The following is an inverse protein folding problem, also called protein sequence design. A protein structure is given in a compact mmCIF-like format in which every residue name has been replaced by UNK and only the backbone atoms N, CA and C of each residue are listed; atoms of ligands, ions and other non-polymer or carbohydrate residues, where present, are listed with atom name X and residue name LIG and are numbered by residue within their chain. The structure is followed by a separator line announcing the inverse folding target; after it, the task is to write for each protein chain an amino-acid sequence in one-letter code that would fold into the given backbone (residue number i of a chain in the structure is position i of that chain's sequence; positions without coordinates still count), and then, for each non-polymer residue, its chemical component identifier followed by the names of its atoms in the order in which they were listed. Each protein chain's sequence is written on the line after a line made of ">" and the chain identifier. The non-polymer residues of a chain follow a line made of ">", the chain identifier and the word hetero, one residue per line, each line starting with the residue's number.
data_IF_779404591446
#
_entry.id   IF_779404591446
#
_cell.length_a   1.000
_cell.length_b   1.000
_cell.length_c   1.000
_cell.angle_alpha   90.00
_cell.angle_beta   90.00
_cell.angle_gamma   90.00
#
_symmetry.space_group_name_H-M   'P 1'
#
loop_
_entity.id
_entity.type
_entity.pdbx_description
1 polymer ?
#
# COMPACT_ATOMS: atom_id res chain seq x y z
N UNK A 1 4.00 5.83 19.70
CA UNK A 1 3.79 6.65 18.55
C UNK A 1 4.96 6.55 17.89
N UNK A 2 4.59 6.60 16.10
CA UNK A 2 5.85 5.85 15.32
C UNK A 2 6.03 7.40 14.11
N UNK A 3 7.29 8.08 13.90
CA UNK A 3 7.26 8.70 12.79
C UNK A 3 7.41 8.23 11.81
N UNK A 4 7.01 9.24 10.33
CA UNK A 4 6.93 8.71 9.01
C UNK A 4 8.36 8.35 8.47
N UNK A 5 9.23 8.90 9.51
CA UNK A 5 10.82 8.29 9.36
C UNK A 5 11.09 6.85 9.10
N UNK A 6 10.54 6.21 10.04
CA UNK A 6 10.62 4.87 11.02
C UNK A 6 10.32 4.40 9.76
N UNK A 7 8.46 4.28 9.45
CA UNK A 7 8.12 3.80 8.31
C UNK A 7 8.99 4.16 7.35
N UNK A 8 9.12 4.97 6.37
CA UNK A 8 10.13 5.09 5.32
C UNK A 8 11.06 4.00 5.51
N UNK A 9 11.89 3.93 6.31
CA UNK A 9 12.88 2.84 6.99
C UNK A 9 12.61 1.51 7.23
N UNK A 10 11.84 0.98 7.57
CA UNK A 10 10.77 0.27 7.61
C UNK A 10 10.85 -0.47 6.09
N UNK A 11 10.06 0.11 5.31
CA UNK A 11 10.14 -0.06 3.67
C UNK A 11 10.66 -0.14 3.00
N UNK A 12 12.09 0.73 2.93
CA UNK A 12 13.44 0.56 2.36
C UNK A 12 13.89 -0.82 2.92
N UNK A 13 14.16 -1.34 4.18
CA UNK A 13 14.51 -2.75 4.27
C UNK A 13 13.74 -3.61 4.33
N UNK A 14 12.26 -3.25 4.14
CA UNK A 14 11.43 -4.23 3.31
C UNK A 14 11.50 -4.73 1.68
N UNK A 15 11.67 -3.40 0.98
CA UNK A 15 12.45 -3.50 -0.30
C UNK A 15 13.57 -4.39 -0.44
N UNK A 16 14.33 -4.12 0.38
CA UNK A 16 15.82 -4.94 0.46
C UNK A 16 15.53 -6.32 0.59
N UNK A 17 14.58 -6.60 1.23
CA UNK A 17 14.55 -8.29 1.92
C UNK A 17 14.07 -8.80 0.28
N UNK A 18 12.61 -8.28 -0.14
CA UNK A 18 12.21 -8.55 -1.41
C UNK A 18 12.86 -8.56 -2.34
N UNK A 19 13.93 -7.55 -2.81
CA UNK A 19 15.57 -7.81 -3.63
C UNK A 19 16.18 -9.10 -3.76
N UNK A 20 16.50 -9.09 -2.16
CA UNK A 20 17.02 -11.30 -2.48
C UNK A 20 16.26 -11.64 -2.69
N UNK A 21 15.26 -12.00 -2.13
CA UNK A 21 14.17 -13.21 -2.48
C UNK A 21 13.67 -12.79 -3.57
N UNK A 22 13.74 -11.61 -4.59
CA UNK A 22 13.31 -12.42 -6.05
C UNK A 22 14.64 -12.19 -6.55
N UNK A 23 15.84 -11.73 -6.81
CA UNK A 23 17.44 -12.57 -6.93
C UNK A 23 17.09 -13.86 -7.01
N UNK A 24 16.69 -14.55 -5.85
CA UNK A 24 16.27 -16.16 -5.95
C UNK A 24 15.29 -16.92 -6.80
N UNK A 25 14.62 -15.92 -7.08
CA UNK A 25 13.62 -16.27 -8.01
C UNK A 25 12.23 -16.68 -6.97
N UNK A 26 12.22 -16.09 -5.83
CA UNK A 26 11.09 -16.39 -4.79
C UNK A 26 10.43 -14.89 -5.20
N UNK A 27 8.62 -15.08 -4.53
CA UNK A 27 7.67 -14.24 -4.20
C UNK A 27 7.29 -14.13 -3.31
N UNK A 28 7.13 -13.49 -2.40
CA UNK A 28 6.50 -13.32 -1.13
C UNK A 28 4.76 -13.67 -1.03
N UNK A 29 4.12 -12.91 -1.75
CA UNK A 29 2.88 -12.90 -2.57
C UNK A 29 1.79 -12.63 -1.44
N UNK A 30 2.72 -11.30 -0.03
CA UNK A 30 1.40 -10.78 0.73
C UNK A 30 2.18 -10.08 1.51
N UNK A 31 2.76 -9.06 0.95
CA UNK A 31 3.53 -8.17 1.31
C UNK A 31 2.50 -7.04 2.40
N UNK A 32 2.41 -6.90 3.34
CA UNK A 32 1.18 -5.82 4.13
C UNK A 32 1.92 -5.23 5.22
N UNK A 33 1.04 -4.55 5.85
CA UNK A 33 1.61 -3.72 7.35
C UNK A 33 1.75 -4.23 8.42
N UNK A 34 1.32 -5.56 8.29
CA UNK A 34 0.97 -6.47 9.69
C UNK A 34 2.90 -7.26 9.27
N UNK A 35 2.73 -7.69 7.73
CA UNK A 35 4.74 -8.45 7.52
C UNK A 35 5.63 -7.72 7.97
N UNK A 36 5.56 -6.51 7.17
CA UNK A 36 6.80 -5.15 7.47
C UNK A 36 6.97 -4.90 9.16
N UNK A 37 7.69 -5.64 10.16
CA UNK A 37 7.93 -5.25 11.27
C UNK A 37 9.43 -4.05 11.55
N UNK A 38 8.94 -3.19 12.74
CA UNK A 38 10.04 -2.27 13.02
C UNK A 38 10.41 -3.12 14.30
N UNK A 39 11.61 -3.14 14.34
CA UNK A 39 12.41 -3.99 15.37
C UNK A 39 13.73 -3.64 16.15
N UNK A 40 13.19 -3.38 17.43
CA UNK A 40 14.70 -2.51 18.25
C UNK A 40 15.55 -3.63 18.63
N UNK A 41 16.70 -3.44 18.51
CA UNK A 41 17.52 -4.54 18.93
C UNK A 41 18.28 -4.04 20.37
N UNK A 42 18.57 -4.90 21.12
CA UNK A 42 19.06 -4.76 22.51
C UNK A 42 20.29 -3.68 22.10
N UNK A 43 20.90 -3.29 21.04
CA UNK A 43 21.42 -2.04 21.34
C UNK A 43 21.08 -0.62 20.50
N UNK A 44 19.66 -1.02 20.85
CA UNK A 44 18.85 0.55 20.74
C UNK A 44 18.91 0.91 18.74
N UNK A 45 19.44 -0.10 18.18
CA UNK A 45 19.28 -0.40 16.26
C UNK A 45 18.26 -0.92 16.00
N UNK A 46 17.36 0.55 15.41
CA UNK A 46 16.62 -0.09 14.67
C UNK A 46 16.45 -0.40 13.08
N UNK A 47 15.77 -1.81 13.03
CA UNK A 47 15.50 -2.31 11.48
C UNK A 47 14.34 -2.56 11.13
N UNK A 48 14.04 -2.63 9.83
CA UNK A 48 12.62 -3.29 9.34
C UNK A 48 13.07 -4.59 8.88
N UNK A 49 12.17 -5.62 8.98
CA UNK A 49 12.11 -6.70 8.82
C UNK A 49 11.08 -7.26 7.97
N UNK A 50 11.17 -8.14 6.82
CA UNK A 50 10.00 -8.55 5.99
C UNK A 50 9.49 -10.46 7.27
N UNK A 51 8.18 -10.34 7.00
CA UNK A 51 7.97 -11.77 7.50
C UNK A 51 6.61 -12.32 7.22
N UNK A 52 6.42 -13.68 7.46
CA UNK A 52 5.35 -14.38 7.38
C UNK A 52 5.54 -14.97 5.18
N UNK A 53 6.16 -15.71 5.72
CA UNK A 53 6.40 -16.35 3.99
C UNK A 53 5.55 -17.44 3.90
N UNK A 54 4.76 -18.07 4.47
CA UNK A 54 3.50 -19.08 4.28
C UNK A 54 2.94 -19.22 2.78
N UNK A 55 2.61 -17.82 2.41
CA UNK A 55 2.61 -17.30 1.08
C UNK A 55 3.32 -17.54 0.04
N UNK A 56 5.11 -17.47 0.46
CA UNK A 56 6.20 -17.61 -0.40
C UNK A 56 6.28 -18.50 -1.53
N UNK A 57 6.42 -18.25 -2.56
CA UNK A 57 6.45 -18.82 -3.95
C UNK A 57 7.35 -18.63 -4.88
N UNK A 58 8.25 -19.67 -5.52
CA UNK A 58 8.95 -19.78 -6.60
C UNK A 58 8.80 -19.99 -7.92
N UNK A 59 8.68 -19.35 -8.61
CA UNK A 59 8.08 -18.71 -9.86
C UNK A 59 8.59 -19.49 -10.72
N UNK A 60 9.75 -20.71 -10.77
CA UNK A 60 9.76 -21.80 -11.57
C UNK A 60 8.73 -22.79 -11.08
N UNK A 61 7.86 -22.65 -10.05
CA UNK A 61 7.32 -24.05 -9.77
C UNK A 61 6.15 -24.00 -10.85
N UNK A 62 5.61 -25.12 -10.96
CA UNK A 62 4.38 -25.38 -11.80
C UNK A 62 3.73 -26.15 -11.16
N UNK A 63 3.21 -26.13 -10.04
CA UNK A 63 2.17 -26.60 -8.82
C UNK A 63 1.09 -24.89 -9.24
N UNK A 64 -0.13 -25.54 -9.29
CA UNK A 64 -1.00 -24.56 -10.32
C UNK A 64 -2.04 -24.56 -9.23
N UNK A 65 -2.06 -24.55 -8.04
CA UNK A 65 -2.85 -23.71 -6.89
C UNK A 65 -2.33 -22.47 -6.78
N UNK A 66 -2.98 -21.89 -7.21
CA UNK A 66 -2.80 -20.35 -7.22
C UNK A 66 -4.01 -19.72 -6.74
N UNK A 67 -4.24 -19.95 -5.27
CA UNK A 67 -4.44 -19.57 -4.49
C UNK A 67 -4.66 -17.83 -4.56
N UNK A 68 -5.55 -17.01 -4.31
CA UNK A 68 -5.63 -15.70 -4.50
C UNK A 68 -5.14 -15.41 -2.79
N UNK A 69 -3.98 -15.12 -2.83
CA UNK A 69 -3.46 -15.03 -1.53
C UNK A 69 -3.02 -13.06 -1.18
N UNK A 70 -2.78 -12.97 -0.06
CA UNK A 70 -2.48 -11.19 -0.03
C UNK A 70 -3.80 -10.62 0.54
N UNK A 71 -3.44 -9.55 2.01
CA UNK A 71 -4.22 -8.71 2.58
C UNK A 71 -5.20 -7.57 0.93
N UNK A 72 -6.52 -7.52 1.29
CA UNK A 72 -6.78 -7.17 -0.02
C UNK A 72 -6.56 -5.22 0.05
N UNK A 73 -6.14 -4.92 1.18
CA UNK A 73 -5.79 -3.14 0.87
C UNK A 73 -4.48 -2.90 0.27
N UNK A 74 -3.46 -4.28 0.28
CA UNK A 74 -2.31 -4.11 0.14
C UNK A 74 -2.04 -4.70 -1.69
N UNK A 75 -2.63 -5.63 -1.73
CA UNK A 75 -2.74 -6.72 -2.98
C UNK A 75 -2.76 -6.11 -4.13
N UNK A 76 -2.05 -6.28 -5.30
CA UNK A 76 -1.53 -5.49 -6.18
C UNK A 76 -2.71 -5.99 -7.37
N UNK A 77 -2.75 -4.90 -7.98
CA UNK A 77 -4.19 -4.84 -8.91
C UNK A 77 -4.25 -5.33 -10.08
N UNK A 78 -3.24 -6.14 -10.76
CA UNK A 78 -2.86 -7.25 -11.49
C UNK A 78 -3.50 -8.62 -10.82
N UNK A 79 -2.97 -8.29 -9.28
CA UNK A 79 -3.66 -9.79 -8.69
C UNK A 79 -5.04 -9.98 -8.00
N UNK A 80 -5.41 -9.07 -7.73
CA UNK A 80 -6.81 -8.40 -7.74
C UNK A 80 -7.59 -8.75 -8.54
N UNK A 81 -7.40 -8.67 -9.85
CA UNK A 81 -7.82 -8.46 -11.25
C UNK A 81 -7.71 -10.15 -11.54
N UNK A 82 -6.85 -10.98 -11.08
CA UNK A 82 -6.05 -12.28 -11.77
C UNK A 82 -5.63 -12.20 -12.96
N UNK A 83 -5.28 -11.23 -13.55
CA UNK A 83 -4.49 -10.87 -15.33
C UNK A 83 -3.93 -10.07 -14.91
N UNK A 84 -2.94 -10.22 -16.50
CA UNK A 84 -1.91 -9.09 -16.47
C UNK A 84 -3.21 -7.80 -17.87
N UNK A 85 -3.00 -6.06 -16.59
CA UNK A 85 -3.51 -5.58 -16.77
C UNK A 85 -3.03 -4.36 -17.88
N UNK A 86 -1.56 -4.07 -17.68
CA UNK A 86 -0.68 -3.17 -18.47
C UNK A 86 -0.13 -4.12 -19.80
N UNK A 87 0.01 -5.29 -20.57
CA UNK A 87 -0.09 -5.82 -21.32
C UNK A 87 -0.82 -5.28 -22.58
N UNK A 88 -2.08 -5.38 -22.18
CA UNK A 88 -3.09 -5.08 -23.57
C UNK A 88 -2.85 -3.84 -23.83
N UNK A 89 -2.23 -2.81 -23.06
CA UNK A 89 -2.47 -1.32 -23.54
C UNK A 89 -1.40 -1.10 -24.82
N UNK A 90 -0.36 -1.95 -25.11
CA UNK A 90 0.78 -1.57 -25.99
C UNK A 90 0.86 -2.15 -27.17
N UNK A 91 -0.53 -2.91 -26.92
CA UNK A 91 -0.35 -4.12 -28.59
C UNK A 91 -1.78 -4.49 -28.99
N UNK A 92 -2.91 -3.45 -28.94
CA UNK A 92 -3.85 -3.73 -29.32
C UNK A 92 -3.99 -5.42 -29.22
N UNK A 93 -5.75 -5.95 -29.37
CA UNK A 93 -6.25 -6.97 -29.07
C UNK A 93 -5.35 -7.85 -30.22
N UNK A 94 -4.10 -8.16 -29.83
CA UNK A 94 -2.92 -8.47 -31.20
C UNK A 94 -2.26 -9.97 -30.23
N UNK A 95 -2.61 -10.13 -29.12
CA UNK A 95 -1.80 -11.23 -28.34
C UNK A 95 -2.96 -12.64 -28.55
N UNK A 96 -2.08 -13.44 -29.28
CA UNK A 96 -3.10 -14.86 -29.47
C UNK A 96 -2.91 -16.00 -28.70
N UNK A 97 -2.28 -15.62 -27.42
CA UNK A 97 -2.55 -16.27 -26.23
C UNK A 97 -1.65 -15.40 -25.03
N UNK A 98 -1.88 -14.74 -24.06
CA UNK A 98 -1.28 -14.32 -23.17
C UNK A 98 -0.80 -15.35 -22.42
N UNK A 99 -0.08 -15.47 -21.87
CA UNK A 99 0.74 -16.87 -21.11
C UNK A 99 -0.75 -16.81 -19.17
N UNK A 100 -0.67 -17.83 -18.85
CA UNK A 100 -1.52 -18.12 -17.91
C UNK A 100 -1.14 -17.03 -16.78
N UNK A 101 -1.43 -16.10 -16.25
CA UNK A 101 -1.46 -15.15 -14.78
C UNK A 101 -0.44 -15.64 -13.79
N UNK A 102 0.60 -15.25 -13.46
CA UNK A 102 1.46 -15.78 -12.46
C UNK A 102 2.35 -14.76 -11.64
N UNK A 103 1.92 -14.47 -10.15
CA UNK A 103 2.45 -13.74 -9.60
C UNK A 103 3.99 -13.39 -9.80
N UNK A 104 4.62 -12.23 -9.49
CA UNK A 104 5.24 -12.12 -10.20
C UNK A 104 6.24 -11.14 -8.99
N UNK A 105 7.56 -10.68 -8.66
CA UNK A 105 8.32 -9.54 -7.49
C UNK A 105 8.00 -7.83 -7.81
N UNK A 106 7.28 -7.80 -9.13
CA UNK A 106 6.82 -6.42 -9.36
C UNK A 106 5.46 -6.35 -8.28
N UNK A 107 4.56 -7.59 -7.93
CA UNK A 107 3.58 -7.52 -7.37
C UNK A 107 3.56 -7.10 -5.58
N UNK A 108 4.46 -7.92 -5.19
CA UNK A 108 5.54 -7.67 -4.02
C UNK A 108 6.06 -6.12 -4.08
N UNK A 109 6.13 -5.54 -4.60
CA UNK A 109 6.84 -4.09 -4.99
C UNK A 109 5.92 -2.85 -4.92
N UNK A 110 4.57 -3.47 -5.95
CA UNK A 110 3.37 -2.78 -5.57
C UNK A 110 2.70 -2.34 -4.21
N UNK A 111 2.47 -3.70 -3.70
CA UNK A 111 2.35 -3.49 -2.29
C UNK A 111 3.01 -2.78 -1.30
N UNK A 112 4.33 -2.36 -1.64
CA UNK A 112 4.92 -1.56 -0.52
C UNK A 112 4.85 -0.36 -0.46
N UNK A 113 3.86 -0.01 -1.82
CA UNK A 113 3.60 1.33 -2.16
C UNK A 113 2.30 1.40 -1.77
N UNK A 114 1.25 0.33 -2.18
CA UNK A 114 0.12 0.45 -1.30
C UNK A 114 0.21 0.59 0.09
N UNK A 115 1.31 0.24 1.06
CA UNK A 115 1.26 0.67 2.04
C UNK A 115 2.07 2.07 2.71
N UNK A 116 2.47 2.56 1.46
CA UNK A 116 2.96 4.00 2.18
C UNK A 116 1.70 4.53 1.62
N UNK A 117 0.89 4.74 0.44
CA UNK A 117 -0.13 5.21 0.47
C UNK A 117 -1.24 4.82 1.41
N UNK A 118 -1.26 3.95 1.60
CA UNK A 118 -2.81 3.89 3.21
C UNK A 118 -1.98 4.74 4.47
N UNK A 119 -0.54 4.32 4.53
CA UNK A 119 -0.33 5.46 5.84
C UNK A 119 -0.42 6.77 5.78
N UNK A 120 -0.19 7.12 4.47
CA UNK A 120 -0.34 8.49 4.42
C UNK A 120 -1.74 8.95 4.15
N UNK A 121 -2.81 8.35 3.87
CA UNK A 121 -4.24 8.83 3.74
C UNK A 121 -4.64 7.68 5.15
N UNK A 122 -3.82 7.21 6.26
CA UNK A 122 -4.76 6.91 6.93
C UNK A 122 -4.35 7.65 8.43
N UNK A 123 -2.92 7.83 9.05
CA UNK A 123 -2.65 9.07 9.51
C UNK A 123 -2.32 10.47 8.98
N UNK A 124 -2.82 11.42 10.17
CA UNK A 124 -2.20 12.74 9.92
C UNK A 124 -0.94 13.39 11.22
N UNK A 125 -0.40 14.15 10.82
CA UNK A 125 0.86 14.93 11.79
C UNK A 125 0.27 15.51 12.64
N UNK A 126 0.62 14.78 13.95
CA UNK A 126 0.07 15.34 15.47
C UNK A 126 0.19 16.49 15.58
N UNK A 127 1.49 17.21 14.87
CA UNK A 127 1.65 18.62 14.85
C UNK A 127 0.97 19.58 14.31
N UNK A 128 0.94 19.11 12.65
CA UNK A 128 -0.05 19.95 11.74
C UNK A 128 -0.63 19.36 11.35
N UNK A 129 -2.14 18.82 11.80
CA UNK A 129 -2.95 17.74 11.58
C UNK A 129 -3.63 18.16 10.27
N UNK A 130 -4.16 17.32 8.86
CA UNK A 130 -4.64 17.55 8.21
C UNK A 130 -6.29 18.53 8.30
N UNK A 131 -6.41 19.56 7.74
CA UNK A 131 -7.31 20.62 7.08
C UNK A 131 -8.64 20.13 6.86
N UNK A 132 -8.14 18.71 6.00
CA UNK A 132 -9.64 18.29 5.59
C UNK A 132 -10.00 16.31 5.51
N UNK A 133 -10.19 16.24 7.41
CA UNK A 133 -9.99 15.00 7.44
C UNK A 133 -11.28 13.93 6.71
N UNK A 134 -11.94 14.54 6.54
CA UNK A 134 -13.34 13.89 5.83
C UNK A 134 -12.95 13.46 4.46
N UNK A 135 -12.14 14.29 3.36
CA UNK A 135 -11.87 14.22 2.53
C UNK A 135 -10.96 12.92 2.23
N UNK A 136 -10.10 13.14 3.74
CA UNK A 136 -8.87 12.23 3.38
C UNK A 136 -9.70 10.63 3.90
N UNK A 137 -10.35 10.22 4.52
CA UNK A 137 -11.09 9.67 4.92
C UNK A 137 -11.68 8.64 3.88
N UNK A 138 -12.47 9.72 3.32
CA UNK A 138 -13.41 9.30 1.94
C UNK A 138 -12.11 8.94 0.82
N UNK A 139 -11.35 9.24 0.26
CA UNK A 139 -10.14 9.31 -0.16
C UNK A 139 -9.44 7.45 0.06
N UNK A 140 -9.14 7.62 1.17
CA UNK A 140 -8.97 6.58 2.04
C UNK A 140 -10.13 5.16 1.51
N UNK A 141 -11.28 5.67 1.95
CA UNK A 141 -12.01 4.41 1.37
C UNK A 141 -12.22 3.88 0.46
N UNK A 142 -12.18 4.93 -0.76
CA UNK A 142 -12.35 4.84 -2.04
C UNK A 142 -10.89 3.64 -3.12
N UNK A 143 -9.58 4.22 -2.28
CA UNK A 143 -8.70 3.41 -2.37
C UNK A 143 -8.40 2.17 -1.80
N UNK A 144 -8.62 2.15 -0.41
CA UNK A 144 -8.58 1.04 0.61
C UNK A 144 -9.88 0.53 0.75
N UNK A 145 -10.78 -0.03 0.15
CA UNK A 145 -12.20 -0.46 0.76
C UNK A 145 -11.99 -2.11 1.65
N UNK A 146 -10.77 -2.71 1.49
CA UNK A 146 -10.40 -3.72 2.28
C UNK A 146 -11.64 -4.84 1.52
N UNK A 147 -11.89 -4.37 0.34
CA UNK A 147 -12.54 -5.87 -0.20
C UNK A 147 -12.24 -5.81 -2.16
N UNK A 148 -12.19 -7.06 -2.51
CA UNK A 148 -11.65 -7.34 -3.80
C UNK A 148 -12.34 -6.84 -4.84
N UNK A 149 -11.98 -6.22 -5.94
CA UNK A 149 -12.70 -5.46 -7.37
C UNK A 149 -13.46 -4.60 -6.84
N UNK A 150 -13.40 -3.93 -5.79
CA UNK A 150 -14.34 -2.46 -5.29
C UNK A 150 -13.41 -1.46 -5.05
N UNK A 151 -11.84 -1.50 -5.43
CA UNK A 151 -10.78 -0.91 -5.02
C UNK A 151 -10.68 0.00 -6.37
N UNK A 152 -10.64 1.50 -5.93
CA UNK A 152 -10.18 2.59 -7.15
C UNK A 152 -8.28 2.63 -7.69
N UNK A 153 -7.72 1.18 -6.64
CA UNK A 153 -6.59 1.88 -7.02
C UNK A 153 -5.90 1.37 -8.48
N UNK A 154 -6.62 0.71 -9.52
CA UNK A 154 -6.82 0.03 -10.67
C UNK A 154 -6.78 1.85 -11.16
N UNK A 155 -7.63 3.06 -11.13
CA UNK A 155 -7.75 3.87 -11.29
C UNK A 155 -6.79 4.89 -11.00
N UNK A 156 -6.16 4.65 -9.75
CA UNK A 156 -4.83 5.76 -9.34
C UNK A 156 -3.35 5.08 -9.86
N UNK A 157 -3.26 3.73 -10.19
CA UNK A 157 -2.68 2.70 -10.88
C UNK A 157 -2.94 3.47 -12.50
N UNK A 158 -3.68 3.96 -13.14
CA UNK A 158 -3.52 4.33 -14.65
C UNK A 158 -4.11 5.66 -14.70
N UNK A 159 -4.47 6.51 -13.93
CA UNK A 159 -4.67 7.72 -13.54
C UNK A 159 -3.24 9.04 -13.76
N UNK A 160 -3.15 9.51 -13.97
CA UNK A 160 -2.13 11.04 -13.78
C UNK A 160 -2.81 12.25 -13.87
N UNK A 161 -3.96 11.93 -13.71
CA UNK A 161 -4.77 13.67 -12.87
C UNK A 161 -4.34 13.92 -12.11
N UNK A 162 -4.55 15.60 -11.20
CA UNK A 162 -3.69 15.15 -10.32
C UNK A 162 -4.85 15.59 -9.00
N UNK A 163 -4.47 14.43 -8.47
CA UNK A 163 -4.40 13.99 -7.19
C UNK A 163 -3.47 14.20 -6.03
N UNK A 164 -2.16 14.32 -6.78
CA UNK A 164 -1.29 15.25 -6.28
C UNK A 164 0.14 14.77 -6.87
N UNK A 165 1.33 16.05 -7.38
CA UNK A 165 2.25 15.33 -7.35
C UNK A 165 2.66 14.25 -7.63
N UNK A 166 3.06 13.93 -5.75
CA UNK A 166 3.30 12.64 -5.47
C UNK A 166 3.16 11.28 -6.34
N UNK A 167 1.40 11.41 -5.88
CA UNK A 167 0.53 9.87 -6.41
C UNK A 167 0.56 10.13 -8.41
N UNK A 168 1.25 11.66 -8.72
CA UNK A 168 1.46 11.19 -10.63
C UNK A 168 2.36 10.96 -10.23
N UNK A 169 3.51 11.12 -9.89
CA UNK A 169 4.56 10.41 -9.80
C UNK A 169 5.47 8.90 -9.78
N UNK A 170 4.10 8.35 -8.73
CA UNK A 170 4.46 6.98 -8.19
C UNK A 170 3.18 6.17 -9.72
N UNK A 171 2.44 6.48 -9.95
CA UNK A 171 1.48 6.37 -11.10
C UNK A 171 2.61 6.03 -12.15
N UNK A 172 3.15 6.99 -13.07
CA UNK A 172 3.75 7.10 -13.66
C UNK A 172 5.17 5.99 -13.63
N UNK A 173 5.39 5.74 -12.41
CA UNK A 173 6.72 5.11 -11.75
C UNK A 173 6.19 3.47 -12.29
N UNK A 174 4.82 3.09 -11.31
CA UNK A 174 4.13 1.63 -11.61
C UNK A 174 4.32 1.52 -12.93
N UNK A 175 3.14 2.66 -13.97
CA UNK A 175 3.19 1.90 -15.03
C UNK A 175 4.22 1.38 -15.93
N UNK A 176 5.47 2.73 -15.61
CA UNK A 176 6.24 2.25 -16.52
C UNK A 176 7.07 0.88 -16.26
N UNK A 177 7.25 0.52 -15.09
CA UNK A 177 7.92 -0.86 -14.40
C UNK A 177 7.17 -2.10 -14.98
N UNK A 178 5.71 -1.60 -14.90
CA UNK A 178 4.74 -3.40 -15.50
C UNK A 178 5.15 -2.83 -16.85
N UNK A 179 4.81 -2.07 -17.75
CA UNK A 179 5.20 -2.06 -18.81
C UNK A 179 6.83 -2.95 -19.43
N UNK A 180 7.59 -1.80 -18.61
CA UNK A 180 8.71 -2.47 -19.23
C UNK A 180 9.18 -4.19 -19.22
N UNK A 181 8.47 -4.16 -17.94
CA UNK A 181 8.63 -6.22 -17.54
C UNK A 181 7.93 -6.80 -17.98
N UNK A 182 6.47 -6.72 -18.39
CA UNK A 182 5.86 -7.22 -19.07
C UNK A 182 5.84 -7.40 -20.99
N UNK A 183 6.55 -6.51 -21.04
CA UNK A 183 7.64 -6.55 -22.83
C UNK A 183 8.90 -7.14 -22.58
N UNK A 184 9.11 -7.61 -21.33
CA UNK A 184 10.67 -8.64 -20.79
C UNK A 184 9.95 -9.83 -20.90
N UNK A 185 8.86 -10.00 -20.32
CA UNK A 185 8.47 -11.72 -20.14
C UNK A 185 8.24 -12.07 -21.46
N UNK A 186 8.91 -11.21 -22.92
CA UNK A 186 8.40 -12.24 -24.22
C UNK A 186 10.09 -12.12 -24.42
N UNK A 187 11.04 -11.38 -23.48
CA UNK A 187 12.42 -11.61 -24.36
C UNK A 187 13.72 -12.04 -23.24
N UNK A 188 13.21 -12.83 -22.34
CA UNK A 188 14.26 -13.04 -21.13
C UNK A 188 15.27 -11.86 -20.53
N UNK A 189 14.74 -10.59 -20.03
CA UNK A 189 15.54 -9.82 -19.48
C UNK A 189 14.90 -9.13 -17.96
N UNK A 190 13.84 -9.72 -17.56
CA UNK A 190 13.35 -9.44 -16.36
C UNK A 190 13.90 -9.15 -15.20
N UNK A 191 15.33 -9.87 -14.94
CA UNK A 191 15.72 -9.65 -13.76
C UNK A 191 16.76 -8.35 -13.57
N UNK A 192 17.01 -7.71 -14.94
CA UNK A 192 17.45 -6.37 -15.11
C UNK A 192 16.70 -5.28 -15.05
N UNK A 193 15.17 -5.67 -15.66
CA UNK A 193 14.60 -4.32 -14.86
C UNK A 193 13.77 -4.54 -13.61
N UNK A 194 13.69 -6.22 -13.08
CA UNK A 194 13.23 -5.93 -11.44
C UNK A 194 14.27 -5.15 -10.50
N UNK A 195 15.61 -5.38 -11.03
CA UNK A 195 16.91 -4.23 -10.18
C UNK A 195 16.25 -2.88 -10.39
N UNK A 196 16.00 -2.71 -11.95
CA UNK A 196 15.81 -1.27 -12.08
C UNK A 196 14.96 -0.91 -11.39
N UNK A 197 13.88 -1.57 -11.13
CA UNK A 197 12.61 -1.08 -10.29
C UNK A 197 12.63 -0.99 -8.54
N UNK A 198 13.54 -1.76 -8.36
CA UNK A 198 13.56 -2.49 -7.21
C UNK A 198 14.54 -0.63 -6.55
N UNK A 199 15.65 -0.69 -7.43
CA UNK A 199 16.11 1.00 -7.46
C UNK A 199 15.62 2.08 -7.33
N UNK A 200 14.55 2.33 -7.98
CA UNK A 200 13.52 3.15 -8.43
C UNK A 200 12.81 3.68 -7.20
N UNK A 201 12.29 2.49 -6.83
CA UNK A 201 11.37 2.73 -5.59
C UNK A 201 12.15 2.67 -4.59
N UNK A 202 13.27 2.47 -4.18
CA UNK A 202 13.77 2.40 -2.81
C UNK A 202 14.03 4.30 -3.24
N UNK A 203 14.66 5.32 -3.95
CA UNK A 203 15.13 6.22 -4.14
C UNK A 203 13.38 7.12 -3.87
N UNK A 204 12.23 6.33 -4.45
CA UNK A 204 11.60 7.75 -4.39
C UNK A 204 10.88 7.44 -3.00
N UNK A 205 11.21 6.56 -1.99
CA UNK A 205 10.92 6.55 -0.70
C UNK A 205 11.63 6.91 -0.07
N UNK A 206 13.19 6.97 -0.64
CA UNK A 206 13.98 8.90 0.00
C UNK A 206 13.81 9.83 -0.11
N UNK A 207 13.02 10.25 -1.29
CA UNK A 207 12.34 11.74 -1.68
C UNK A 207 11.37 12.11 -0.65
N UNK A 208 10.20 10.63 -0.40
CA UNK A 208 9.13 11.02 0.16
C UNK A 208 9.68 11.18 2.09
N UNK A 209 10.77 10.86 1.99
CA UNK A 209 11.08 10.98 3.23
C UNK A 209 11.88 12.34 3.54
N UNK A 210 12.77 12.96 2.14
CA UNK A 210 13.25 14.31 2.20
C UNK A 210 12.19 15.39 2.00
N UNK A 211 11.49 14.84 1.14
CA UNK A 211 10.38 15.81 1.33
C UNK A 211 9.41 16.18 2.40
N UNK A 212 8.49 15.27 3.18
CA UNK A 212 7.97 15.31 4.27
C UNK A 212 9.67 15.82 5.70
N UNK A 213 10.47 15.80 5.42
CA UNK A 213 11.35 15.95 6.53
C UNK A 213 11.92 17.48 5.88
N UNK A 214 10.85 18.39 5.94
CA UNK A 214 11.72 19.70 6.24
C UNK A 214 12.23 20.26 7.55
N UNK A 215 13.50 20.08 7.65
CA UNK A 215 14.18 20.20 8.37
C UNK A 215 14.25 18.64 9.94
N UNK A 216 13.60 17.82 9.94
CA UNK A 216 14.09 16.24 10.27
C UNK A 216 12.91 15.36 10.32
N UNK A 217 12.38 14.31 9.13
CA UNK A 217 10.93 13.58 9.12
C UNK A 217 10.73 12.70 10.65
N UNK A 218 12.15 12.97 11.83
CA UNK A 218 11.60 12.69 13.13
C UNK A 218 10.61 12.85 13.95
N UNK A 219 10.23 14.66 13.52
CA UNK A 219 9.25 15.33 14.24
C UNK A 219 7.99 14.94 13.58
N UNK A 220 8.30 14.47 12.11
CA UNK A 220 6.49 13.54 12.05
C UNK A 220 5.58 13.02 12.70
N UNK A 221 5.44 12.92 13.75
CA UNK A 221 4.83 11.64 14.44
C UNK A 221 2.90 12.01 14.09
N UNK A 222 3.13 9.98 13.57
CA UNK A 222 1.89 9.97 12.98
C UNK A 222 0.77 9.75 14.01
N UNK A 223 -0.54 10.29 13.65
CA UNK A 223 -1.29 9.65 14.80
C UNK A 223 -3.03 9.24 14.03
N UNK A 224 -3.94 8.16 13.93
CA UNK A 224 -4.61 7.91 13.62
C UNK A 224 -5.55 9.11 13.28
N UNK A 225 -5.87 8.87 12.07
CA UNK A 225 -7.13 10.18 11.45
C UNK A 225 -8.68 10.26 12.28
N UNK A 226 -9.06 8.84 12.72
CA UNK A 226 -9.90 8.73 13.43
C UNK A 226 -10.23 9.35 14.75
N UNK A 227 -9.22 10.02 15.11
CA UNK A 227 -8.94 11.12 16.37
C UNK A 227 -9.50 12.52 16.00
N UNK A 228 -9.31 12.70 14.79
CA UNK A 228 -9.66 14.53 14.13
C UNK A 228 -11.30 14.35 13.74
N UNK A 229 -11.77 12.96 13.61
CA UNK A 229 -13.12 13.01 13.04
C UNK A 229 -14.20 13.38 14.08
N UNK A 230 -14.95 14.50 13.54
CA UNK A 230 -16.09 15.02 14.83
C UNK A 230 -17.00 13.30 14.70
N UNK A 231 -17.12 12.98 16.12
CA UNK A 231 -17.83 12.14 16.74
C UNK A 231 -19.42 12.58 16.30
N UNK A 232 -19.89 12.00 14.89
CA UNK A 232 -21.21 12.18 14.88
C UNK A 232 -21.85 11.78 16.35
N UNK A 233 -22.25 13.12 16.82
CA UNK A 233 -23.51 12.66 18.39
C UNK A 233 -24.18 11.64 17.65
N UNK A 234 -24.57 10.59 17.75
CA UNK A 234 -25.92 9.66 17.65
C UNK A 234 -26.76 10.59 17.95
N UNK A 235 -27.80 11.15 18.10
CA UNK A 235 -29.34 11.37 18.52
C UNK A 235 -29.76 10.07 19.13
N UNK A 236 -29.51 9.82 20.07
CA UNK A 236 -30.39 9.08 20.78
C UNK A 236 -30.51 8.93 22.39
N UNK A 237 -30.31 9.90 22.66
CA UNK A 237 -30.67 10.37 23.97
C UNK A 237 -32.11 10.82 24.02
N UNK A 238 -33.04 10.21 24.04
CA UNK A 238 -34.96 10.29 24.40
C UNK A 238 -34.47 10.84 25.37
N UNK A 239 -34.94 11.97 25.43
CA UNK A 239 -35.22 12.77 26.95
C UNK A 239 -36.08 12.13 27.29
N UNK A 240 -35.71 11.34 28.89
CA UNK A 240 -36.57 10.97 29.70
C UNK A 240 -36.86 11.88 30.96
N UNK A 241 -38.34 12.49 30.62
CA UNK A 241 -38.34 13.66 31.47
C UNK A 241 -38.55 13.19 32.96
N UNK A 242 -38.50 13.81 33.73
CA UNK A 242 -38.56 13.38 35.37
C UNK A 242 -39.82 13.54 35.58
N UNK A 243 -40.25 12.22 36.16
CA UNK A 243 -41.49 12.25 37.30
C UNK A 243 -41.91 12.96 38.37
N UNK A 244 -43.18 14.05 37.91
CA UNK A 244 -44.18 13.87 38.99
C UNK A 244 -44.66 13.04 40.09
N UNK A 245 -43.93 12.83 40.85
CA UNK A 245 -44.62 12.19 42.46
C UNK A 245 -44.83 13.68 42.95
N UNK A 246 -45.74 14.52 43.55
CA UNK A 246 -46.58 14.32 44.51
C UNK A 246 -47.79 15.69 44.52
N UNK A 247 -49.12 15.02 44.63
CA UNK A 247 -49.84 15.23 45.68
C UNK A 247 -51.32 15.33 45.35
N UNK A 248 -51.74 13.98 46.13
CA UNK A 248 -52.66 14.16 46.30
C UNK A 248 -53.21 12.86 48.16
N UNK A 249 -53.20 14.04 49.04
CA UNK A 249 -52.82 13.40 50.67
C UNK A 249 -53.58 15.23 51.23
N UNK A 250 -55.00 15.36 50.66
CA UNK A 250 -56.08 15.52 51.67
C UNK A 250 -57.44 16.03 50.74
#
# INVERSE_FOLDING_TARGET
>A
MTSLANIICCLKDTLKALYYMHKVGWVHRDVSIGNALWITNNNNQCTGKLADFEYAKCIYSDKSHDVRTGTPHFMAVEVDAKCYLFITWGYGEKLLSTPPFRMNGLHDIESVWWILLWVIFYYTDQNHPTVDPGNQRNTLQAIFPGVLGQSSRLMVAKTCKPISKFLRQFASHLQESYWTAEESIMTIKFEDTLESVHRETAKNLLNVHNAYAHEDASNVILCPLDRFLTRKRSNSEVQTSPTMQEKRRR
#
